data_IF_950085956531
#
_entry.id   IF_950085956531
#
_cell.length_a   1.000
_cell.length_b   1.000
_cell.length_c   1.000
_cell.angle_alpha   90.00
_cell.angle_beta   90.00
_cell.angle_gamma   90.00
#
_symmetry.space_group_name_H-M   'P 1'
#
loop_
_entity.id
_entity.type
_entity.pdbx_description
1 polymer ?
#
# COMPACT_ATOMS: atom_id res chain seq x y z
N UNK A 1 12.85 12.32 -24.68
CA UNK A 1 12.01 12.50 -24.13
C UNK A 1 12.44 11.78 -22.73
N UNK A 2 12.11 12.60 -21.53
CA UNK A 2 12.81 12.17 -20.29
C UNK A 2 11.65 11.37 -19.47
N UNK A 3 12.14 10.44 -19.80
CA UNK A 3 11.24 9.30 -18.50
C UNK A 3 10.43 9.56 -17.60
N UNK A 4 9.23 9.01 -17.53
CA UNK A 4 8.16 9.38 -16.62
C UNK A 4 8.39 9.19 -15.19
N UNK A 5 8.78 9.87 -14.55
CA UNK A 5 9.38 9.36 -12.57
C UNK A 5 8.44 7.98 -12.19
N UNK A 6 7.52 7.84 -12.81
CA UNK A 6 6.25 6.89 -12.47
C UNK A 6 7.05 5.42 -13.21
N UNK A 7 7.61 5.56 -14.50
CA UNK A 7 8.26 4.37 -14.53
C UNK A 7 9.66 3.87 -14.37
N UNK A 8 10.70 5.14 -14.05
CA UNK A 8 11.87 5.05 -13.18
C UNK A 8 11.91 4.72 -11.90
N UNK A 9 10.89 4.82 -11.02
CA UNK A 9 10.22 4.80 -9.64
C UNK A 9 9.54 3.39 -9.44
N UNK A 10 9.37 2.61 -10.75
CA UNK A 10 8.08 1.46 -10.23
C UNK A 10 8.35 0.60 -9.53
N UNK A 11 10.01 0.44 -9.33
CA UNK A 11 10.04 -0.72 -8.06
C UNK A 11 9.75 -0.15 -7.02
N UNK A 12 9.95 0.84 -6.50
CA UNK A 12 9.41 1.70 -4.99
C UNK A 12 8.32 2.09 -5.34
N UNK A 13 7.54 2.03 -6.07
CA UNK A 13 6.46 2.23 -6.11
C UNK A 13 5.18 1.34 -5.96
N UNK A 14 5.42 0.05 -6.86
CA UNK A 14 4.93 -1.02 -6.81
C UNK A 14 5.33 -2.12 -6.27
N UNK A 15 6.64 -2.52 -6.03
CA UNK A 15 7.43 -3.68 -5.54
C UNK A 15 7.68 -3.28 -4.18
N UNK A 16 8.30 -2.27 -3.46
CA UNK A 16 8.44 -2.32 -2.31
C UNK A 16 7.54 -2.25 -1.20
N UNK A 17 7.98 -3.07 -0.24
CA UNK A 17 6.85 -2.92 1.12
C UNK A 17 7.66 -1.76 2.26
N UNK A 18 8.20 -1.76 2.17
CA UNK A 18 8.77 -0.68 3.46
C UNK A 18 7.98 0.93 3.88
N UNK A 19 8.36 1.46 4.77
CA UNK A 19 7.39 2.30 5.04
C UNK A 19 7.82 3.32 4.28
N UNK A 20 8.77 3.96 3.73
CA UNK A 20 9.27 5.24 2.65
C UNK A 20 8.35 4.96 1.35
N UNK A 21 8.14 4.17 1.16
CA UNK A 21 7.46 3.37 0.02
C UNK A 21 6.07 3.39 0.00
N UNK A 22 5.74 2.77 1.02
CA UNK A 22 4.60 3.16 1.35
C UNK A 22 3.62 4.26 1.74
N UNK A 23 4.37 5.52 2.01
CA UNK A 23 4.42 7.42 1.98
C UNK A 23 4.26 7.31 0.30
N UNK A 24 5.30 6.84 -0.43
CA UNK A 24 5.01 7.20 -1.94
C UNK A 24 4.01 6.50 -2.81
N UNK A 25 3.55 5.28 -2.39
CA UNK A 25 2.12 4.79 -2.89
C UNK A 25 1.08 5.39 -2.65
N UNK A 26 1.13 6.11 -1.27
CA UNK A 26 -0.16 6.88 -0.50
C UNK A 26 0.12 8.13 -0.92
N UNK A 27 1.18 9.00 -1.84
CA UNK A 27 0.93 9.86 -2.04
C UNK A 27 0.48 10.08 -3.86
N UNK A 28 1.05 8.76 -4.41
CA UNK A 28 0.64 8.62 -5.95
C UNK A 28 -0.76 8.59 -6.10
N UNK A 29 -1.28 7.58 -5.45
CA UNK A 29 -2.84 7.22 -5.20
C UNK A 29 -3.81 8.80 -4.85
N UNK A 30 -2.62 9.43 -3.55
CA UNK A 30 -3.78 10.55 -3.15
C UNK A 30 -3.61 11.87 -4.50
N UNK A 31 -2.91 11.50 -5.47
CA UNK A 31 -2.75 12.52 -6.44
C UNK A 31 -4.27 11.48 -7.63
N UNK A 32 -4.00 10.39 -7.87
CA UNK A 32 -4.54 9.81 -8.65
C UNK A 32 -6.45 10.09 -8.15
N UNK A 33 -6.62 9.72 -6.87
CA UNK A 33 -8.04 10.01 -6.50
C UNK A 33 -8.32 10.32 -4.99
N UNK A 34 -7.21 11.12 -4.55
CA UNK A 34 -7.39 11.73 -3.30
C UNK A 34 -8.65 11.55 -2.38
N UNK A 35 -10.06 11.84 -2.69
CA UNK A 35 -10.77 11.93 -2.23
C UNK A 35 -11.28 9.96 -1.46
N UNK A 36 -10.99 9.03 -2.53
CA UNK A 36 -11.10 7.80 -1.97
C UNK A 36 -9.43 7.37 -1.48
N UNK A 37 -8.26 7.78 -1.58
CA UNK A 37 -7.12 7.38 -1.12
C UNK A 37 -6.31 8.60 0.09
N UNK A 38 -7.37 8.83 0.85
CA UNK A 38 -6.62 9.73 1.98
C UNK A 38 -5.21 9.50 2.52
N UNK A 39 -3.94 10.36 2.15
CA UNK A 39 -2.47 10.01 2.16
C UNK A 39 -2.36 10.98 3.79
N UNK A 40 -1.35 9.85 5.07
CA UNK A 40 -0.83 10.58 6.12
C UNK A 40 -0.10 11.32 5.75
N UNK A 41 -0.02 12.51 6.27
CA UNK A 41 1.55 13.74 5.67
C UNK A 41 2.35 13.55 6.57
N UNK A 42 2.00 13.23 7.57
CA UNK A 42 3.42 12.71 8.93
C UNK A 42 4.39 11.75 8.49
N UNK A 43 4.05 10.82 7.82
CA UNK A 43 4.88 10.22 6.87
C UNK A 43 6.50 10.62 6.13
N UNK A 44 6.08 11.98 5.87
CA UNK A 44 7.15 12.56 4.96
C UNK A 44 8.40 12.80 6.12
N UNK A 45 7.97 12.74 7.44
CA UNK A 45 9.34 12.75 8.19
C UNK A 45 10.38 11.50 7.82
N UNK A 46 10.13 10.13 7.06
CA UNK A 46 10.19 9.08 6.89
C UNK A 46 11.38 8.86 5.92
N UNK A 47 10.97 10.17 5.01
CA UNK A 47 11.74 10.49 3.93
C UNK A 47 13.10 10.26 3.81
N UNK A 48 14.55 9.32 3.72
CA UNK A 48 15.74 10.04 3.30
C UNK A 48 15.82 11.11 2.06
N UNK A 49 17.02 11.50 1.83
CA UNK A 49 17.38 11.98 0.47
C UNK A 49 16.87 11.55 0.07
N UNK A 50 17.00 10.23 -0.73
CA UNK A 50 16.86 9.40 -2.01
C UNK A 50 15.00 9.40 -2.04
N UNK A 51 14.09 8.97 -1.60
CA UNK A 51 13.14 9.10 -1.33
C UNK A 51 12.11 10.43 -1.61
N UNK A 52 12.86 11.27 -0.87
CA UNK A 52 12.72 12.73 -1.07
C UNK A 52 12.68 13.06 -2.18
N UNK A 53 13.88 12.38 -3.16
CA UNK A 53 14.02 13.28 -4.59
C UNK A 53 13.14 12.64 -5.39
N UNK A 54 12.58 11.36 -5.44
CA UNK A 54 11.47 10.46 -5.99
C UNK A 54 10.70 11.18 -5.77
N UNK A 55 9.98 11.43 -4.47
CA UNK A 55 8.98 12.14 -4.00
C UNK A 55 8.43 13.47 -5.07
N UNK A 56 9.83 14.87 -4.73
CA UNK A 56 9.92 15.95 -5.63
C UNK A 56 9.92 15.74 -6.81
N UNK A 57 9.97 14.21 -7.71
CA UNK A 57 9.89 14.39 -8.97
C UNK A 57 8.80 13.98 -9.21
N UNK A 58 7.98 13.44 -8.97
CA UNK A 58 6.85 12.81 -8.94
C UNK A 58 5.65 13.69 -8.75
N UNK A 59 5.97 14.69 -7.56
CA UNK A 59 5.09 15.88 -7.88
C UNK A 59 5.45 16.68 -8.61
N UNK A 60 6.66 17.22 -9.08
CA UNK A 60 6.88 17.76 -10.63
C UNK A 60 6.32 17.52 -11.47
N UNK A 61 6.39 16.13 -11.87
CA UNK A 61 5.66 15.41 -13.41
C UNK A 61 4.10 15.37 -12.72
N UNK A 62 3.61 15.01 -12.49
CA UNK A 62 2.13 15.27 -12.09
C UNK A 62 1.90 16.92 -11.73
N UNK A 63 2.73 17.62 -11.51
CA UNK A 63 1.84 18.95 -11.36
C UNK A 63 2.19 19.93 -13.15
N UNK A 64 2.79 19.06 -13.99
CA UNK A 64 2.83 19.35 -15.28
C UNK A 64 1.86 18.73 -16.18
N UNK A 65 1.96 17.31 -15.78
CA UNK A 65 1.07 16.60 -16.90
C UNK A 65 -0.50 16.21 -16.38
N UNK A 66 -0.58 16.13 -15.04
CA UNK A 66 -1.71 15.81 -14.37
C UNK A 66 -2.19 13.87 -14.84
N UNK A 67 -3.06 13.87 -14.39
CA UNK A 67 -3.39 12.26 -14.92
C UNK A 67 -3.46 12.17 -16.31
N UNK A 68 -2.91 13.03 -17.38
CA UNK A 68 -2.49 13.11 -18.52
C UNK A 68 -0.81 12.34 -18.94
N UNK A 69 -0.60 11.99 -18.31
CA UNK A 69 0.47 10.64 -18.11
C UNK A 69 0.55 9.42 -18.05
N UNK A 70 0.19 8.63 -19.18
CA UNK A 70 -0.27 7.46 -18.70
C UNK A 70 0.52 6.69 -17.90
N UNK A 71 1.73 6.67 -17.92
CA UNK A 71 2.34 5.98 -16.74
C UNK A 71 2.50 5.98 -15.37
N UNK A 72 1.76 7.50 -15.02
CA UNK A 72 1.57 7.88 -14.04
C UNK A 72 -0.17 6.47 -13.65
N UNK A 73 -1.36 6.91 -14.47
CA UNK A 73 -2.01 5.70 -14.50
C UNK A 73 -2.00 4.75 -14.28
N UNK A 74 -0.82 4.07 -15.00
CA UNK A 74 -1.00 2.17 -15.18
C UNK A 74 0.12 2.16 -13.66
N UNK A 75 1.29 2.99 -13.14
CA UNK A 75 1.55 3.00 -11.89
C UNK A 75 0.51 3.26 -10.56
N UNK A 76 -0.38 3.84 -11.21
CA UNK A 76 -1.44 3.94 -9.52
C UNK A 76 -2.80 2.68 -9.71
N UNK A 77 -2.96 2.14 -11.10
CA UNK A 77 -3.50 0.58 -11.08
C UNK A 77 -2.89 -0.32 -10.78
N UNK A 78 -1.11 -0.02 -11.15
CA UNK A 78 -0.38 -1.56 -10.87
C UNK A 78 -0.72 -1.49 -8.87
N UNK A 79 -0.42 -0.36 -7.83
CA UNK A 79 -0.54 -0.04 -6.75
C UNK A 79 -1.83 -0.47 -6.01
N UNK A 80 -2.86 -0.07 -6.70
CA UNK A 80 -4.02 -0.09 -6.21
C UNK A 80 -4.46 -2.36 -6.60
N UNK A 81 -3.78 -2.79 -7.71
CA UNK A 81 -4.19 -4.36 -7.86
C UNK A 81 -3.43 -4.88 -6.68
N UNK A 82 -2.38 -4.60 -6.58
CA UNK A 82 -1.12 -4.93 -5.77
C UNK A 82 -1.47 -4.89 -3.97
N UNK A 83 -2.47 -3.54 -3.91
CA UNK A 83 -3.22 -3.28 -2.52
C UNK A 83 -4.43 -4.39 -2.13
N UNK A 84 -5.05 -4.16 -3.36
CA UNK A 84 -6.07 -4.87 -3.25
C UNK A 84 -6.30 -7.03 -2.94
N UNK A 85 -4.78 -7.17 -3.81
CA UNK A 85 -4.55 -8.56 -3.51
C UNK A 85 -4.09 -8.77 -1.85
N UNK A 86 -2.81 -7.85 -1.74
CA UNK A 86 -2.87 -8.50 -0.44
C UNK A 86 -3.76 -8.09 1.09
N UNK A 87 -4.91 -7.08 0.48
CA UNK A 87 -5.91 -7.34 1.17
C UNK A 87 -6.98 -8.39 1.47
N UNK A 88 -6.88 -9.04 -0.03
CA UNK A 88 -7.89 -10.54 -0.26
C UNK A 88 -7.25 -11.65 0.19
N UNK A 89 -5.41 -11.45 0.63
CA UNK A 89 -4.64 -12.49 1.14
C UNK A 89 -5.17 -12.30 2.99
N UNK A 90 -4.98 -11.67 3.42
CA UNK A 90 -4.95 -11.01 4.59
C UNK A 90 -6.03 -11.60 5.66
N UNK A 91 -7.04 -11.03 4.42
CA UNK A 91 -8.73 -11.57 4.94
C UNK A 91 -8.50 -13.14 4.80
N UNK A 92 -8.43 -13.96 3.73
CA UNK A 92 -7.88 -15.20 3.54
C UNK A 92 -7.26 -15.68 4.94
N UNK A 93 -5.97 -15.38 5.21
CA UNK A 93 -5.34 -16.01 6.33
C UNK A 93 -5.87 -15.65 7.60
N UNK A 94 -6.77 -14.76 7.83
CA UNK A 94 -7.46 -14.21 8.97
C UNK A 94 -8.69 -15.33 9.07
N UNK A 95 -9.57 -15.90 8.23
CA UNK A 95 -10.31 -16.76 8.29
C UNK A 95 -9.78 -17.67 8.29
N UNK A 96 -8.30 -18.52 7.80
CA UNK A 96 -7.69 -19.48 8.11
C UNK A 96 -7.37 -19.67 9.71
N UNK A 97 -6.50 -18.64 10.45
CA UNK A 97 -6.29 -18.68 11.59
C UNK A 97 -7.48 -19.11 12.50
N UNK A 98 -8.72 -18.22 12.30
CA UNK A 98 -9.59 -18.63 12.96
C UNK A 98 -10.61 -19.86 13.05
N UNK A 99 -10.56 -20.43 11.67
CA UNK A 99 -11.01 -21.55 11.74
C UNK A 99 -9.86 -22.78 12.35
N UNK A 100 -9.14 -22.49 12.44
CA UNK A 100 -7.91 -23.43 13.55
C UNK A 100 -8.31 -23.48 14.96
N UNK A 101 -8.26 -24.79 15.51
CA UNK A 101 -8.12 -24.92 16.70
C UNK A 101 -6.92 -24.18 17.83
N UNK A 102 -7.04 -23.59 18.76
CA UNK A 102 -6.01 -22.82 19.07
C UNK A 102 -5.03 -23.99 19.95
N UNK A 103 -5.43 -25.42 20.46
CA UNK A 103 -4.68 -26.41 20.64
C UNK A 103 -3.84 -27.27 19.56
N UNK A 104 -3.79 -26.70 18.38
CA UNK A 104 -3.46 -27.51 17.16
C UNK A 104 -3.15 -26.74 16.71
N UNK A 105 -2.71 -25.30 16.92
CA UNK A 105 -2.15 -24.85 16.02
C UNK A 105 -0.87 -25.43 16.10
N UNK A 106 0.17 -24.59 15.16
CA UNK A 106 1.92 -24.78 15.01
C UNK A 106 2.61 -23.47 15.78
N UNK A 107 3.13 -23.64 16.82
CA UNK A 107 3.57 -23.02 17.92
C UNK A 107 2.61 -22.59 19.02
N UNK A 108 1.40 -23.45 18.69
CA UNK A 108 0.53 -23.43 20.52
C UNK A 108 -0.48 -21.89 20.27
N UNK A 109 -1.18 -22.19 21.96
CA UNK A 109 -2.44 -21.41 21.74
C UNK A 109 -1.85 -19.61 21.73
N UNK A 110 -0.45 -19.41 21.72
CA UNK A 110 -0.04 -17.91 22.07
C UNK A 110 0.64 -17.62 20.68
N UNK A 111 1.05 -18.08 20.09
CA UNK A 111 1.53 -17.90 18.43
C UNK A 111 -0.25 -18.09 17.71
N UNK A 112 -1.55 -18.58 18.03
CA UNK A 112 -2.52 -18.41 17.48
C UNK A 112 -2.99 -16.99 17.59
N UNK A 113 -2.71 -17.12 19.03
CA UNK A 113 -3.15 -15.25 19.48
C UNK A 113 -2.78 -14.30 18.47
N UNK A 114 -1.56 -14.34 18.73
CA UNK A 114 -0.63 -13.46 17.93
C UNK A 114 -0.64 -13.32 16.38
N UNK A 115 -1.31 -14.23 16.02
CA UNK A 115 -1.47 -14.23 14.51
C UNK A 115 -2.72 -13.57 14.44
N UNK A 116 -3.82 -14.02 15.20
CA UNK A 116 -4.97 -13.42 14.67
C UNK A 116 -4.85 -12.23 15.43
N UNK A 117 -4.27 -11.76 15.98
CA UNK A 117 -4.06 -10.08 16.35
C UNK A 117 -3.82 -9.30 15.57
N UNK A 118 -2.68 -10.29 14.48
CA UNK A 118 -1.62 -9.58 13.72
C UNK A 118 -2.55 -9.43 12.48
N UNK A 119 -3.35 -10.54 11.99
CA UNK A 119 -3.83 -10.56 10.55
C UNK A 119 -5.74 -9.83 11.04
N UNK A 120 -6.00 -9.27 12.16
CA UNK A 120 -7.81 -8.58 12.71
C UNK A 120 -6.98 -7.36 12.35
N UNK A 121 -5.82 -7.03 12.69
CA UNK A 121 -5.25 -5.35 12.91
C UNK A 121 -5.14 -5.07 11.42
N UNK A 122 -4.17 -6.29 10.60
CA UNK A 122 -3.93 -5.81 9.07
C UNK A 122 -5.64 -5.45 8.15
N UNK A 123 -6.52 -6.17 8.65
CA UNK A 123 -7.55 -6.57 7.68
C UNK A 123 -8.34 -5.05 8.28
N UNK A 124 -8.70 -4.66 9.13
CA UNK A 124 -9.19 -3.54 9.46
C UNK A 124 -8.46 -2.04 9.06
N UNK A 125 -7.40 -2.48 8.98
CA UNK A 125 -6.44 -1.24 8.39
C UNK A 125 -6.84 -1.08 6.90
N UNK A 126 -6.94 -2.52 6.29
CA UNK A 126 -7.76 -2.56 5.08
C UNK A 126 -8.75 -2.04 4.60
N UNK A 127 -9.74 -2.18 5.39
CA UNK A 127 -11.20 -1.80 5.54
C UNK A 127 -11.29 -0.22 5.35
N UNK A 128 -10.55 0.15 6.57
CA UNK A 128 -10.52 1.64 7.06
C UNK A 128 -9.90 2.51 5.60
N UNK A 129 -8.97 1.92 4.80
CA UNK A 129 -8.11 2.48 3.54
C UNK A 129 -9.10 1.87 1.92
N UNK A 130 -10.41 1.26 2.39
CA UNK A 130 -10.97 0.82 1.21
C UNK A 130 -10.42 -0.11 0.32
N UNK A 131 -9.24 -0.64 0.74
CA UNK A 131 -8.58 -1.70 -0.66
C UNK A 131 -9.44 -3.06 -0.53
N UNK A 132 -10.35 -3.54 0.15
CA UNK A 132 -11.55 -4.49 0.66
C UNK A 132 -13.07 -3.99 1.25
N UNK A 133 -14.04 -4.39 0.44
CA UNK A 133 -14.83 -3.85 1.57
C UNK A 133 -15.52 -5.21 2.29
N UNK A 134 -16.50 -4.06 3.02
CA UNK A 134 -16.71 -4.94 4.66
C UNK A 134 -17.49 -6.16 3.89
N UNK A 135 -17.17 -7.60 4.08
CA UNK A 135 -18.00 -8.49 3.97
C UNK A 135 -19.37 -8.91 4.96
#
# INVERSE_FOLDING_TARGET
MTESPFVTHRAILVDADYSAAGFLQSFAMAMYAGGAFPMDAKGLRNLDDHHLRVFQEMAASYRRHGEGDPDFVDVCEAIKAKRVAYAVRIKSELDEVLACDPDQYEGGRHDHSESVRFYEREHEKNLERRWIDPA
#
